data_IF_253455908825
#
_entry.id   IF_253455908825
#
_cell.length_a   1.000
_cell.length_b   1.000
_cell.length_c   1.000
_cell.angle_alpha   90.00
_cell.angle_beta   90.00
_cell.angle_gamma   90.00
#
_symmetry.space_group_name_H-M   'P 1'
#
loop_
_entity.id
_entity.type
_entity.pdbx_description
1 polymer ?
#
# COMPACT_ATOMS: atom_id res chain seq x y z
N UNK A 1 8.95 17.94 -2.34
CA UNK A 1 7.59 18.57 -1.57
C UNK A 1 6.18 18.08 -2.56
N UNK A 2 5.91 18.33 -3.57
CA UNK A 2 4.71 18.28 -4.09
C UNK A 2 4.46 16.30 -4.86
N UNK A 3 5.70 16.15 -4.94
CA UNK A 3 6.13 14.51 -5.74
C UNK A 3 6.17 13.96 -4.35
N UNK A 4 5.89 14.34 -3.35
CA UNK A 4 6.23 13.43 -2.02
C UNK A 4 5.09 13.11 -1.50
N UNK A 5 3.81 14.46 -1.82
CA UNK A 5 2.56 13.94 -1.16
C UNK A 5 1.92 13.85 -2.46
N UNK A 6 2.39 13.38 -3.73
CA UNK A 6 1.85 12.02 -4.39
C UNK A 6 1.95 10.72 -4.48
N UNK A 7 3.64 10.71 -3.78
CA UNK A 7 3.84 9.68 -3.16
C UNK A 7 3.34 8.89 -2.29
N UNK A 8 2.83 9.87 -1.16
CA UNK A 8 1.99 9.31 -0.16
C UNK A 8 1.07 8.69 -0.33
N UNK A 9 0.29 9.89 -1.18
CA UNK A 9 -1.17 9.03 -1.48
C UNK A 9 -1.47 8.18 -2.58
N UNK A 10 -0.60 8.00 -3.51
CA UNK A 10 -0.25 6.85 -4.65
C UNK A 10 0.21 5.71 -4.03
N UNK A 11 1.21 5.58 -3.63
CA UNK A 11 2.10 4.43 -3.25
C UNK A 11 0.99 3.40 -2.78
N UNK A 12 0.37 3.04 -1.80
CA UNK A 12 -0.85 2.18 -1.14
C UNK A 12 -1.49 1.45 -2.44
N UNK A 13 -2.08 2.33 -3.71
CA UNK A 13 -2.94 1.89 -4.03
C UNK A 13 -2.20 1.24 -5.81
N UNK A 14 -1.22 1.79 -5.48
CA UNK A 14 -0.03 1.35 -6.41
C UNK A 14 0.15 -0.29 -6.18
N UNK A 15 0.69 -0.49 -5.06
CA UNK A 15 1.01 -1.88 -4.39
C UNK A 15 -0.29 -2.79 -4.60
N UNK A 16 -1.59 -2.73 -3.86
CA UNK A 16 -2.60 -2.64 -4.31
C UNK A 16 -2.95 -3.63 -5.75
N UNK A 17 -2.72 -2.59 -6.43
CA UNK A 17 -2.98 -2.52 -8.05
C UNK A 17 -2.30 -3.67 -8.70
N UNK A 18 -0.74 -3.83 -8.17
CA UNK A 18 0.22 -4.97 -8.44
C UNK A 18 -0.28 -6.14 -8.30
N UNK A 19 -0.65 -6.10 -6.70
CA UNK A 19 -1.23 -7.84 -6.55
C UNK A 19 -2.53 -8.23 -6.95
N UNK A 20 -3.63 -7.25 -7.26
CA UNK A 20 -4.62 -7.26 -8.83
C UNK A 20 -4.17 -8.01 -9.32
N UNK A 21 -3.32 -7.16 -10.41
CA UNK A 21 -2.84 -7.42 -11.76
C UNK A 21 -2.12 -9.06 -11.58
N UNK A 22 -1.50 -9.08 -10.58
CA UNK A 22 -0.48 -10.49 -10.67
C UNK A 22 -1.90 -11.48 -10.70
N UNK A 23 -2.48 -11.60 -9.65
CA UNK A 23 -3.71 -12.66 -9.70
C UNK A 23 -4.62 -12.54 -10.78
N UNK A 24 -4.99 -11.93 -11.28
CA UNK A 24 -5.53 -11.76 -12.93
C UNK A 24 -4.48 -12.97 -13.59
N UNK A 25 -3.36 -12.38 -13.99
CA UNK A 25 -2.29 -13.25 -14.38
C UNK A 25 -2.41 -14.30 -14.46
N UNK A 26 -2.54 -15.35 -12.74
CA UNK A 26 -2.73 -16.23 -12.63
C UNK A 26 -4.03 -17.08 -13.27
N UNK A 27 -4.90 -16.27 -13.19
CA UNK A 27 -6.31 -17.16 -13.45
C UNK A 27 -6.46 -16.95 -14.72
N UNK A 28 -6.18 -16.29 -15.43
CA UNK A 28 -6.13 -16.57 -17.36
C UNK A 28 -5.14 -16.80 -18.08
N UNK A 29 -3.64 -17.27 -17.40
CA UNK A 29 -2.53 -17.93 -17.85
C UNK A 29 -1.74 -18.56 -18.03
N UNK A 30 -3.03 -19.93 -17.59
CA UNK A 30 -2.32 -21.30 -17.26
C UNK A 30 -0.83 -22.18 -17.10
N UNK A 31 -0.30 -21.05 -16.81
CA UNK A 31 1.18 -20.88 -16.10
C UNK A 31 2.09 -22.08 -15.31
N UNK A 32 2.73 -22.77 -15.66
CA UNK A 32 3.34 -24.05 -14.64
C UNK A 32 3.33 -23.34 -13.40
N UNK A 33 3.19 -23.85 -12.13
CA UNK A 33 3.26 -23.84 -10.85
C UNK A 33 4.58 -22.91 -10.30
N UNK A 34 5.52 -23.94 -11.48
CA UNK A 34 6.98 -22.95 -10.13
C UNK A 34 7.72 -21.56 -11.43
N UNK A 35 6.80 -21.49 -12.50
CA UNK A 35 7.52 -20.20 -13.06
C UNK A 35 6.20 -19.09 -12.13
N UNK A 36 4.99 -19.67 -11.60
CA UNK A 36 4.05 -18.76 -10.98
C UNK A 36 4.47 -18.19 -9.17
N UNK A 37 5.36 -19.02 -8.79
CA UNK A 37 6.07 -18.78 -7.36
C UNK A 37 6.87 -17.78 -8.14
N UNK A 38 8.02 -18.27 -8.43
CA UNK A 38 8.95 -16.85 -8.90
C UNK A 38 8.59 -15.85 -9.49
N UNK A 39 7.46 -15.56 -10.12
CA UNK A 39 6.59 -14.20 -10.39
C UNK A 39 5.95 -13.66 -9.04
N UNK A 40 5.48 -14.58 -8.64
CA UNK A 40 4.95 -14.13 -6.93
C UNK A 40 6.08 -13.12 -6.04
N UNK A 41 7.17 -14.04 -5.83
CA UNK A 41 8.48 -13.50 -5.75
C UNK A 41 8.75 -11.91 -6.12
N UNK A 42 8.83 -11.96 -7.41
CA UNK A 42 9.36 -10.41 -7.82
C UNK A 42 8.66 -9.79 -7.62
N UNK A 43 7.23 -9.82 -7.74
CA UNK A 43 5.90 -9.05 -7.10
C UNK A 43 6.27 -8.27 -5.61
N UNK A 44 6.67 -9.29 -4.64
CA UNK A 44 6.53 -8.69 -3.21
C UNK A 44 7.92 -8.16 -3.22
N UNK A 45 9.10 -8.09 -4.24
CA UNK A 45 10.18 -7.41 -4.17
C UNK A 45 9.52 -5.87 -4.57
N UNK A 46 8.51 -5.83 -5.55
CA UNK A 46 8.43 -4.65 -6.44
C UNK A 46 7.25 -3.87 -5.32
N UNK A 47 6.55 -4.55 -4.37
CA UNK A 47 5.78 -4.24 -3.58
C UNK A 47 6.61 -3.49 -2.14
N UNK A 48 7.41 -4.18 -1.93
CA UNK A 48 8.91 -3.97 -1.20
C UNK A 48 9.09 -2.33 -1.52
N UNK A 49 9.93 -2.49 -2.93
CA UNK A 49 10.04 -1.19 -3.22
C UNK A 49 9.66 -0.52 -2.90
N UNK A 50 7.98 -0.16 -4.03
CA UNK A 50 7.30 0.77 -4.15
C UNK A 50 6.92 1.15 -2.28
N UNK A 51 6.87 0.46 -1.54
CA UNK A 51 6.63 0.87 -0.21
C UNK A 51 7.62 1.62 0.51
N UNK A 52 8.88 1.24 0.31
CA UNK A 52 10.76 1.84 0.48
C UNK A 52 10.41 3.09 -0.11
N UNK A 53 9.99 3.48 -0.96
CA UNK A 53 9.79 5.09 -1.55
C UNK A 53 9.38 5.90 -0.74
N UNK A 54 8.50 5.69 -0.06
CA UNK A 54 7.64 6.06 1.30
C UNK A 54 9.16 7.04 2.87
N UNK A 55 9.98 5.93 2.69
CA UNK A 55 10.84 6.15 3.37
C UNK A 55 11.46 7.30 2.68
N UNK A 56 12.50 7.53 1.87
CA UNK A 56 12.71 8.58 1.18
C UNK A 56 12.15 9.97 0.97
N UNK A 57 10.91 10.12 1.39
CA UNK A 57 10.12 11.08 1.74
C UNK A 57 10.84 12.26 2.83
N UNK A 58 11.01 13.50 2.49
CA UNK A 58 11.50 14.29 3.50
C UNK A 58 10.56 14.46 4.24
N UNK A 59 11.34 14.65 5.70
CA UNK A 59 10.57 14.54 7.22
C UNK A 59 10.19 15.96 7.29
N UNK A 60 10.09 17.28 6.50
CA UNK A 60 9.07 18.64 6.30
C UNK A 60 8.20 18.31 5.74
N UNK A 61 7.86 17.41 5.01
CA UNK A 61 6.98 16.85 4.58
C UNK A 61 5.89 16.12 5.24
N UNK A 62 6.11 15.27 5.93
CA UNK A 62 5.44 15.05 7.06
C UNK A 62 4.49 15.67 7.86
N UNK A 63 5.08 16.89 8.86
CA UNK A 63 4.66 18.31 9.55
C UNK A 63 3.37 18.75 8.82
N UNK A 64 3.70 18.75 7.45
CA UNK A 64 2.64 19.45 6.87
C UNK A 64 0.99 19.22 6.91
N UNK A 65 0.08 19.73 7.10
CA UNK A 65 -1.48 19.55 7.14
C UNK A 65 -1.63 18.89 6.01
N UNK A 66 -1.56 19.13 4.76
CA UNK A 66 -1.87 18.46 3.50
C UNK A 66 -1.22 17.13 3.37
N UNK A 67 -0.19 16.64 4.06
CA UNK A 67 0.63 15.44 4.17
C UNK A 67 -0.48 14.76 5.41
N UNK A 68 -0.91 15.16 6.60
CA UNK A 68 -1.67 14.36 7.52
C UNK A 68 -3.01 13.94 7.14
N UNK A 69 -3.82 15.33 5.83
CA UNK A 69 -5.22 14.76 5.75
C UNK A 69 -4.95 13.35 4.29
N UNK A 70 -3.80 13.26 4.06
CA UNK A 70 -3.78 12.40 2.76
C UNK A 70 -3.50 11.25 3.42
N UNK A 71 -2.56 10.89 4.77
CA UNK A 71 -2.49 9.96 5.58
C UNK A 71 -3.32 9.45 5.93
N UNK A 72 -3.89 10.21 6.70
CA UNK A 72 -5.59 9.96 7.25
C UNK A 72 -6.67 9.41 6.15
N UNK A 73 -6.73 9.98 5.47
CA UNK A 73 -7.96 9.57 4.03
C UNK A 73 -7.26 7.92 3.66
N UNK A 74 -5.98 8.03 3.60
CA UNK A 74 -5.36 6.63 2.88
C UNK A 74 -5.54 5.64 4.02
N UNK A 75 -5.37 5.87 5.27
CA UNK A 75 -5.85 5.00 6.34
C UNK A 75 -7.02 4.87 6.71
N UNK A 76 -8.32 5.29 6.28
CA UNK A 76 -9.89 5.25 6.11
C UNK A 76 -10.04 4.31 4.83
N UNK A 77 -9.22 4.68 4.10
CA UNK A 77 -9.72 3.45 2.56
C UNK A 77 -9.02 2.47 2.73
N UNK A 78 -7.93 2.30 3.39
CA UNK A 78 -7.24 1.11 3.62
C UNK A 78 -7.87 0.42 4.51
N UNK A 79 -8.33 0.75 5.57
CA UNK A 79 -9.33 0.31 6.26
C UNK A 79 -10.53 -0.59 5.62
N UNK A 80 -11.00 0.48 5.25
CA UNK A 80 -11.96 -0.33 4.27
C UNK A 80 -11.80 -1.21 3.26
N UNK A 81 -10.60 -1.19 2.49
CA UNK A 81 -10.44 -2.38 1.95
C UNK A 81 -9.60 -3.88 2.53
N UNK A 82 -9.12 -3.27 3.41
CA UNK A 82 -9.09 -4.80 4.71
C UNK A 82 -10.08 -4.97 4.93
N UNK A 83 -11.03 -4.36 5.64
CA UNK A 83 -12.52 -5.28 5.92
C UNK A 83 -13.20 -5.47 5.03
N UNK A 84 -13.38 -5.19 3.63
CA UNK A 84 -14.13 -5.97 2.73
C UNK A 84 -13.49 -6.90 1.53
N UNK A 85 -11.74 -6.97 1.94
CA UNK A 85 -11.31 -7.92 1.56
C UNK A 85 -11.46 -9.46 2.76
N UNK A 86 -11.09 -9.24 4.19
CA UNK A 86 -11.59 -9.73 5.26
C UNK A 86 -13.05 -10.54 5.84
N UNK A 87 -14.30 -9.74 5.68
CA UNK A 87 -15.39 -10.08 5.54
C UNK A 87 -16.05 -10.49 4.06
N UNK A 88 -15.11 -11.05 3.02
CA UNK A 88 -16.09 -11.25 2.04
C UNK A 88 -16.90 -10.65 1.52
N UNK A 89 -16.20 -9.47 1.15
CA UNK A 89 -17.40 -8.56 0.52
C UNK A 89 -16.96 -7.76 -0.61
N UNK A 90 -17.40 -7.74 -2.18
CA UNK A 90 -16.69 -7.42 -3.59
C UNK A 90 -15.67 -8.46 -4.17
N UNK A 91 -16.08 -8.81 -5.44
CA UNK A 91 -14.20 -9.43 -6.67
C UNK A 91 -13.68 -9.86 -6.30
N UNK A 92 -12.79 -8.99 -5.64
CA UNK A 92 -11.13 -9.21 -4.91
C UNK A 92 -11.09 -10.00 -3.94
N UNK A 93 -11.82 -10.75 -3.63
CA UNK A 93 -12.21 -11.79 -2.57
C UNK A 93 -10.78 -12.86 -3.06
N UNK A 94 -10.98 -13.75 -4.32
CA UNK A 94 -10.33 -14.19 -4.63
C UNK A 94 -8.72 -13.98 -5.10
N UNK A 95 -8.55 -12.71 -4.86
CA UNK A 95 -7.00 -11.73 -5.15
C UNK A 95 -5.96 -12.65 -3.25
N UNK A 96 -5.50 -13.38 -3.86
CA UNK A 96 -4.58 -14.06 -2.97
C UNK A 96 -3.76 -12.84 -2.38
N UNK A 97 -3.33 -12.43 -1.09
CA UNK A 97 -2.77 -11.72 -0.14
C UNK A 97 -3.18 -10.49 -0.11
N UNK A 98 -4.31 -10.10 -1.01
CA UNK A 98 -5.17 -8.71 -0.83
C UNK A 98 -5.04 -8.10 0.54
N UNK A 99 -5.99 -8.50 1.24
CA UNK A 99 -6.20 -8.08 2.88
C UNK A 99 -5.09 -8.42 3.55
N UNK A 100 -4.22 -9.17 3.82
CA UNK A 100 -2.85 -9.05 4.11
C UNK A 100 -1.99 -7.59 3.48
N UNK A 101 -1.70 -7.49 2.72
CA UNK A 101 -0.83 -6.34 1.82
C UNK A 101 -1.96 -4.88 2.69
N UNK A 102 -3.22 -5.14 1.83
CA UNK A 102 -4.22 -3.99 2.51
C UNK A 102 -3.58 -3.20 3.98
N UNK A 103 -3.51 -4.81 5.32
CA UNK A 103 -3.61 -4.41 6.45
C UNK A 103 -2.17 -3.82 6.71
N UNK A 104 -0.98 -4.35 6.17
CA UNK A 104 0.34 -3.91 6.06
C UNK A 104 0.56 -2.57 5.69
N UNK A 105 -0.05 -1.99 4.66
CA UNK A 105 -0.26 -0.62 4.16
C UNK A 105 -0.79 0.02 5.38
N UNK A 106 -1.85 -0.50 5.91
CA UNK A 106 -2.73 0.42 7.32
C UNK A 106 -1.61 0.50 7.94
N UNK A 107 -0.94 -0.47 8.70
CA UNK A 107 -0.35 0.02 9.89
C UNK A 107 1.15 0.57 9.25
N UNK A 108 1.40 0.40 7.97
CA UNK A 108 2.62 1.51 7.63
C UNK A 108 1.99 3.16 7.87
N UNK A 109 0.77 2.96 7.00
CA UNK A 109 0.04 4.43 7.34
C UNK A 109 0.12 5.16 8.66
N UNK A 110 -0.07 4.06 9.58
CA UNK A 110 -0.38 4.61 10.86
C UNK A 110 0.67 5.16 11.35
N UNK A 111 1.76 4.40 11.20
CA UNK A 111 3.50 4.52 11.48
C UNK A 111 3.67 6.04 10.97
N UNK A 112 3.03 6.47 9.59
CA UNK A 112 3.30 7.68 9.19
C UNK A 112 2.65 8.81 10.03
N UNK A 113 1.46 8.44 10.92
CA UNK A 113 0.63 9.23 11.05
C UNK A 113 1.19 9.52 12.15
N UNK A 114 1.71 8.62 13.13
CA UNK A 114 2.83 8.68 14.50
C UNK A 114 3.80 9.40 13.93
N UNK A 115 4.32 9.39 12.86
CA UNK A 115 5.27 10.32 12.92
C UNK A 115 5.17 11.89 12.78
N UNK A 116 4.51 11.65 11.86
CA UNK A 116 3.52 13.15 11.11
C UNK A 116 3.15 13.88 12.42
N UNK A 117 2.72 13.51 13.53
CA UNK A 117 1.75 14.16 14.85
C UNK A 117 3.25 14.02 16.05
N UNK A 118 4.05 13.52 16.01
CA UNK A 118 5.38 13.97 16.55
C UNK A 118 6.46 15.04 16.79
N UNK A 119 6.36 15.19 14.85
CA UNK A 119 6.96 16.27 14.98
C UNK A 119 6.39 17.39 14.06
N UNK A 120 5.55 18.11 14.18
CA UNK A 120 5.18 19.40 14.43
C UNK A 120 6.21 19.90 15.57
N UNK A 121 6.75 19.10 16.57
CA UNK A 121 7.21 19.76 17.46
C UNK A 121 8.70 20.08 17.39
N UNK A 122 9.45 19.68 16.42
CA UNK A 122 11.05 19.81 16.18
C UNK A 122 11.38 20.21 15.13
N UNK A 123 11.23 21.40 14.30
CA UNK A 123 11.59 21.43 13.39
C UNK A 123 12.44 23.38 13.98
#
# INVERSE_FOLDING_TARGET
MKADLVRIALIPYFVLLLIICNWNVKLYAAVTLNSFYFLEYILFIFCGLATARLMDISPGTYAQKSARIIIIVNLVVLLGLFLLGFLQIFVFFDVRYFYQISFLLFGYYLYLLVVSLRKGETL
#
